data_IF_450090963306
#
_entry.id   IF_450090963306
#
_cell.length_a   1.000
_cell.length_b   1.000
_cell.length_c   1.000
_cell.angle_alpha   90.00
_cell.angle_beta   90.00
_cell.angle_gamma   90.00
#
_symmetry.space_group_name_H-M   'P 1'
#
loop_
_entity.id
_entity.type
_entity.pdbx_description
1 polymer ?
#
# COMPACT_ATOMS: atom_id res chain seq x y z
N UNK A 1 13.59 0.23 0.12
CA UNK A 1 14.63 0.86 -0.39
C UNK A 1 14.82 0.70 -1.56
N UNK A 2 14.36 1.18 -2.67
CA UNK A 2 14.44 1.29 -4.26
C UNK A 2 15.70 1.50 -3.87
N UNK A 3 16.75 0.66 -4.20
CA UNK A 3 18.40 1.25 -4.72
C UNK A 3 18.60 0.83 -5.68
N UNK A 4 18.98 2.08 -6.20
CA UNK A 4 19.55 1.72 -7.57
C UNK A 4 21.18 2.57 -7.28
N UNK A 5 21.93 1.49 -7.63
CA UNK A 5 23.17 1.39 -7.77
C UNK A 5 23.52 2.42 -6.00
N UNK A 6 23.00 2.33 -5.18
CA UNK A 6 23.00 2.14 -3.16
C UNK A 6 22.59 3.73 -3.14
N UNK A 7 21.68 4.32 -4.39
CA UNK A 7 20.79 5.57 -4.02
C UNK A 7 19.37 5.37 -3.51
N UNK A 8 19.05 6.15 -2.63
CA UNK A 8 17.93 5.90 -2.48
C UNK A 8 16.77 6.85 -3.06
N UNK A 9 15.88 6.12 -3.61
CA UNK A 9 14.96 7.20 -4.88
C UNK A 9 13.54 6.66 -4.36
N UNK A 10 12.72 7.28 -5.20
CA UNK A 10 10.87 7.79 -4.63
C UNK A 10 10.60 8.67 -4.13
N UNK A 11 9.25 8.15 -3.55
CA UNK A 11 8.21 9.22 -2.68
C UNK A 11 8.80 9.25 -1.22
N UNK A 12 9.39 8.30 -0.76
CA UNK A 12 9.76 8.18 0.67
C UNK A 12 11.32 8.22 1.05
N UNK A 13 11.85 8.31 -0.02
CA UNK A 13 13.58 8.80 0.36
C UNK A 13 14.10 9.89 1.30
N UNK A 14 13.13 10.39 1.96
CA UNK A 14 13.92 11.64 2.78
C UNK A 14 13.67 10.69 4.47
N UNK A 15 12.68 9.90 4.56
CA UNK A 15 12.43 9.13 5.49
C UNK A 15 13.40 7.66 5.39
N UNK A 16 13.94 6.93 4.07
CA UNK A 16 14.66 6.30 4.39
C UNK A 16 16.08 6.33 4.90
N UNK A 17 16.31 4.78 5.31
CA UNK A 17 17.52 4.75 5.90
C UNK A 17 18.35 3.81 4.90
N UNK A 18 19.82 3.58 5.00
CA UNK A 18 20.59 2.31 4.46
C UNK A 18 20.74 0.74 4.68
N UNK A 19 20.80 0.28 4.04
CA UNK A 19 20.13 -1.07 4.34
C UNK A 19 21.02 -1.62 5.35
N UNK A 20 21.99 -0.98 5.68
CA UNK A 20 22.90 -1.47 6.44
C UNK A 20 22.50 -1.13 7.72
N UNK A 21 21.83 -0.05 8.34
CA UNK A 21 21.05 0.22 9.42
C UNK A 21 19.82 -0.39 9.94
N UNK A 22 19.27 -1.38 8.80
CA UNK A 22 17.92 -0.95 9.25
C UNK A 22 17.99 -2.58 10.04
N UNK A 23 18.82 -3.40 10.01
CA UNK A 23 18.97 -4.40 11.18
C UNK A 23 19.28 -3.18 12.31
N UNK A 24 20.04 -2.84 12.55
CA UNK A 24 20.45 -1.60 13.74
C UNK A 24 19.16 -1.51 14.38
N UNK A 25 18.22 -0.46 13.35
CA UNK A 25 16.74 -0.12 13.92
C UNK A 25 16.21 -0.96 14.47
N UNK A 26 16.07 -2.35 13.48
CA UNK A 26 15.17 -3.16 13.95
C UNK A 26 15.44 -3.61 15.67
N UNK A 27 16.40 -3.90 15.74
CA UNK A 27 17.07 -4.40 17.41
C UNK A 27 16.60 -3.36 18.34
N UNK A 28 16.64 -1.97 17.68
CA UNK A 28 16.57 -0.81 18.67
C UNK A 28 14.96 -0.98 18.79
N UNK A 29 13.77 -1.22 18.02
CA UNK A 29 12.61 -0.77 17.93
C UNK A 29 12.02 -2.11 18.86
N UNK A 30 12.40 -3.39 18.39
CA UNK A 30 11.97 -4.54 18.63
C UNK A 30 11.22 -5.07 19.71
N UNK A 31 11.57 -4.41 20.78
CA UNK A 31 10.50 -4.27 22.07
C UNK A 31 9.36 -3.75 21.45
N UNK A 32 9.00 -2.47 21.02
CA UNK A 32 7.60 -1.80 20.65
C UNK A 32 7.27 -2.32 19.66
N UNK A 33 7.70 -3.28 18.55
CA UNK A 33 7.16 -3.84 17.37
C UNK A 33 6.79 -5.35 17.77
N UNK A 34 7.62 -5.92 18.86
CA UNK A 34 6.55 -7.57 19.82
C UNK A 34 5.39 -6.51 20.36
N UNK A 35 5.27 -5.98 21.24
CA UNK A 35 4.10 -4.98 21.59
C UNK A 35 2.91 -4.92 20.32
N UNK A 36 3.36 -3.70 19.71
CA UNK A 36 2.65 -3.91 18.67
C UNK A 36 2.11 -5.02 17.64
N UNK A 37 2.56 -6.15 17.17
CA UNK A 37 2.38 -7.35 16.75
C UNK A 37 1.41 -8.18 17.63
N UNK A 38 1.49 -7.87 18.98
CA UNK A 38 0.55 -8.75 19.96
C UNK A 38 -0.72 -8.08 19.56
N UNK A 39 -0.99 -6.83 19.85
CA UNK A 39 -1.90 -6.25 20.13
C UNK A 39 -2.96 -5.88 18.72
N UNK A 40 -1.95 -6.26 17.57
CA UNK A 40 -2.93 -6.81 16.28
C UNK A 40 -3.38 -8.58 16.54
N UNK A 41 -2.74 -8.91 16.83
CA UNK A 41 -3.18 -10.60 17.12
C UNK A 41 -4.41 -10.38 18.22
N UNK A 42 -4.67 -10.08 19.29
CA UNK A 42 -5.03 -10.18 20.55
C UNK A 42 -6.29 -8.90 19.82
N UNK A 43 -6.13 -8.18 18.55
CA UNK A 43 -7.25 -6.91 18.31
C UNK A 43 -7.45 -6.18 19.46
N UNK A 44 -6.53 -5.69 20.29
CA UNK A 44 -6.15 -5.11 20.88
C UNK A 44 -6.77 -3.48 20.76
N UNK A 45 -6.01 -3.20 19.63
CA UNK A 45 -5.65 -2.17 18.93
C UNK A 45 -6.76 -2.48 17.20
N UNK A 46 -7.25 -1.41 16.71
CA UNK A 46 -7.56 -1.49 15.51
C UNK A 46 -6.73 -1.38 14.27
N UNK A 47 -6.61 -2.26 13.37
CA UNK A 47 -5.80 -2.11 11.89
C UNK A 47 -5.61 -0.75 11.76
N UNK A 48 -6.04 -0.24 11.98
CA UNK A 48 -5.49 1.63 11.57
C UNK A 48 -4.55 1.61 12.51
N UNK A 49 -5.12 1.90 13.96
CA UNK A 49 -4.58 1.91 14.73
C UNK A 49 -2.79 1.05 15.01
N UNK A 50 -2.35 0.10 14.86
CA UNK A 50 -1.53 -0.59 14.64
C UNK A 50 -0.62 -0.05 13.28
N UNK A 51 -1.59 0.57 12.36
CA UNK A 51 -0.44 1.21 11.07
C UNK A 51 0.18 2.38 11.65
N UNK A 52 -0.89 3.41 12.14
CA UNK A 52 -0.83 4.47 12.76
C UNK A 52 0.45 4.72 13.82
N UNK A 53 0.12 3.49 14.86
CA UNK A 53 1.39 3.14 15.89
C UNK A 53 3.02 2.56 15.14
N UNK A 54 3.07 1.96 13.75
CA UNK A 54 3.86 1.85 13.33
C UNK A 54 4.89 2.96 12.71
N UNK A 55 3.86 3.82 12.12
CA UNK A 55 4.10 4.75 11.18
C UNK A 55 5.05 6.09 12.01
N UNK A 56 4.71 6.36 13.44
CA UNK A 56 5.10 7.01 14.46
C UNK A 56 6.05 6.78 14.68
N UNK A 57 6.16 5.68 15.04
CA UNK A 57 7.73 4.79 15.88
C UNK A 57 8.75 4.58 14.76
N UNK A 58 8.65 4.59 13.87
CA UNK A 58 9.98 4.56 12.73
C UNK A 58 9.99 5.91 12.36
N UNK A 59 8.93 6.65 11.97
CA UNK A 59 9.28 8.33 12.00
C UNK A 59 9.78 8.96 12.88
N UNK A 60 9.57 8.65 14.18
CA UNK A 60 10.25 9.39 15.52
C UNK A 60 11.95 8.83 15.20
N UNK A 61 12.14 7.59 15.07
CA UNK A 61 13.50 6.70 14.87
C UNK A 61 14.20 7.93 13.89
N UNK A 62 13.48 7.94 12.67
CA UNK A 62 14.66 8.31 11.71
C UNK A 62 14.53 9.49 11.16
N UNK A 63 13.80 10.46 11.91
CA UNK A 63 13.56 12.02 11.81
C UNK A 63 14.15 12.86 12.91
N UNK A 64 14.14 11.88 14.22
CA UNK A 64 14.39 12.72 15.09
C UNK A 64 14.09 13.84 16.21
N UNK A 65 14.26 15.00 15.50
CA UNK A 65 13.87 16.54 15.90
C UNK A 65 12.48 16.52 15.33
N UNK A 66 12.53 16.61 14.30
CA UNK A 66 11.05 17.33 13.26
C UNK A 66 10.25 16.31 12.38
N UNK A 67 9.39 14.99 13.25
CA UNK A 67 8.71 14.17 12.41
C UNK A 67 7.47 14.86 11.93
N UNK A 68 7.20 16.04 12.76
CA UNK A 68 5.62 17.09 11.64
C UNK A 68 6.00 17.91 11.30
N UNK A 69 5.86 18.45 10.10
CA UNK A 69 5.63 19.74 9.67
C UNK A 69 4.84 20.70 10.59
N UNK A 70 5.73 21.96 11.01
CA UNK A 70 5.06 23.35 11.82
C UNK A 70 3.95 24.04 10.93
N UNK A 71 2.97 23.71 11.06
CA UNK A 71 2.02 24.61 10.70
C UNK A 71 1.53 26.11 11.53
N UNK A 72 2.23 26.37 12.22
CA UNK A 72 2.02 27.20 13.35
C UNK A 72 1.07 27.24 14.45
N UNK A 73 0.50 25.78 14.04
CA UNK A 73 -0.31 25.66 15.22
C UNK A 73 -0.32 23.94 16.20
N UNK A 74 -0.46 24.63 17.31
CA UNK A 74 -0.03 22.75 17.99
C UNK A 74 -0.72 22.30 17.25
N UNK A 75 -0.19 20.95 17.46
CA UNK A 75 -0.87 19.47 17.17
C UNK A 75 -1.63 18.78 18.32
N UNK A 76 -2.73 18.31 17.57
CA UNK A 76 -3.68 17.65 18.64
C UNK A 76 -2.89 16.60 19.52
N UNK A 77 -3.25 16.28 20.51
CA UNK A 77 -2.77 15.01 20.93
C UNK A 77 -2.39 13.61 20.27
N UNK A 78 -2.02 13.12 19.97
CA UNK A 78 -1.62 11.43 19.16
C UNK A 78 -2.65 10.44 19.77
N UNK A 79 -3.36 10.09 21.10
CA UNK A 79 -4.03 9.76 21.58
C UNK A 79 -5.74 10.28 21.00
N UNK A 80 -5.76 11.32 20.73
CA UNK A 80 -7.15 11.61 19.41
C UNK A 80 -6.47 11.77 17.68
N UNK A 81 -6.90 10.42 17.20
CA UNK A 81 -6.27 9.83 15.72
C UNK A 81 -6.52 11.02 14.88
N UNK A 82 -8.24 10.74 15.17
CA UNK A 82 -8.41 11.56 13.75
C UNK A 82 -8.48 13.36 13.71
N UNK A 83 -7.97 14.07 15.17
CA UNK A 83 -8.50 14.89 15.26
C UNK A 83 -6.48 15.69 14.86
N UNK A 84 -5.85 14.41 15.25
CA UNK A 84 -4.33 14.82 14.64
C UNK A 84 -3.70 14.16 13.49
N UNK A 85 -4.32 13.22 12.81
CA UNK A 85 -4.80 13.15 11.36
C UNK A 85 -4.91 14.14 10.12
N UNK A 86 -6.23 14.91 10.62
CA UNK A 86 -6.39 16.25 9.89
C UNK A 86 -5.74 17.38 9.83
N UNK A 87 -4.62 17.80 11.01
CA UNK A 87 -3.99 18.78 10.61
C UNK A 87 -2.78 17.92 10.44
N UNK A 88 -2.14 17.03 10.85
CA UNK A 88 -0.73 16.81 11.35
C UNK A 88 -0.20 17.00 9.41
N UNK A 89 1.11 17.11 9.38
CA UNK A 89 2.19 16.38 8.03
C UNK A 89 3.21 15.86 8.44
N UNK A 90 3.17 14.87 7.80
CA UNK A 90 4.70 14.11 8.34
C UNK A 90 5.46 14.32 7.47
N UNK A 91 6.67 14.78 7.94
CA UNK A 91 8.13 14.96 7.31
C UNK A 91 8.54 14.00 6.85
N UNK A 92 8.83 14.41 5.19
CA UNK A 92 9.39 13.26 4.41
C UNK A 92 8.10 12.57 3.77
N UNK A 93 7.09 13.06 3.51
CA UNK A 93 5.95 11.59 3.42
C UNK A 93 5.05 12.11 2.40
N UNK A 94 4.64 12.12 1.00
CA UNK A 94 3.31 12.45 0.71
C UNK A 94 2.83 12.45 1.68
N UNK A 95 1.35 13.17 1.34
CA UNK A 95 0.46 13.57 2.21
C UNK A 95 -0.96 12.44 1.93
N UNK A 96 -0.86 11.40 0.77
CA UNK A 96 -1.25 10.53 0.38
C UNK A 96 -1.44 9.38 1.88
N UNK A 97 -0.45 8.99 2.32
CA UNK A 97 0.08 8.19 3.64
C UNK A 97 -1.46 8.32 4.63
N UNK A 98 -1.15 9.89 5.13
CA UNK A 98 -1.83 10.37 6.05
C UNK A 98 -3.15 10.66 5.70
N UNK A 99 -3.95 10.95 4.80
CA UNK A 99 -5.00 11.06 4.17
C UNK A 99 -5.64 9.70 4.09
N UNK A 100 -4.90 8.47 3.55
CA UNK A 100 -5.22 7.52 3.64
C UNK A 100 -5.55 6.94 5.26
N UNK A 101 -4.86 7.32 6.27
CA UNK A 101 -5.07 6.50 7.48
C UNK A 101 -6.01 7.93 8.06
N UNK A 102 -6.42 8.86 7.74
CA UNK A 102 -7.53 9.85 8.23
C UNK A 102 -8.98 9.28 8.08
N UNK A 103 -9.23 8.78 6.42
CA UNK A 103 -10.22 8.06 5.45
C UNK A 103 -10.49 6.68 6.44
N UNK A 104 -9.38 5.72 6.93
CA UNK A 104 -9.37 4.86 7.18
C UNK A 104 -9.89 4.42 8.70
N UNK A 105 -9.45 5.52 9.72
CA UNK A 105 -10.02 5.61 10.93
C UNK A 105 -11.14 6.53 10.61
N UNK A 106 -11.57 7.25 9.64
CA UNK A 106 -13.13 7.35 9.85
C UNK A 106 -14.18 6.52 9.32
N UNK A 107 -13.95 5.44 9.09
CA UNK A 107 -14.50 4.37 7.97
C UNK A 107 -15.06 4.64 6.91
N UNK A 108 -14.82 5.74 6.18
CA UNK A 108 -14.86 6.09 5.01
C UNK A 108 -14.11 5.31 4.03
N UNK A 109 -12.93 4.60 4.06
CA UNK A 109 -12.19 4.05 2.80
C UNK A 109 -11.84 2.45 4.11
N UNK A 110 -12.68 1.21 3.00
CA UNK A 110 -11.85 -0.08 3.54
C UNK A 110 -10.70 -0.23 3.23
N UNK A 111 -9.63 -0.05 3.84
CA UNK A 111 -8.95 -0.56 4.18
C UNK A 111 -8.12 -1.59 5.11
N UNK A 112 -8.08 -2.89 4.70
CA UNK A 112 -7.35 -3.94 5.98
C UNK A 112 -5.68 -3.80 6.39
N UNK A 113 -5.55 -3.97 7.15
CA UNK A 113 -3.87 -4.44 7.75
C UNK A 113 -3.97 -6.21 7.08
N UNK A 114 -3.01 -6.55 7.17
CA UNK A 114 -2.50 -7.87 6.76
C UNK A 114 -0.82 -8.20 6.96
N UNK A 115 -0.50 -9.20 7.41
CA UNK A 115 0.23 -9.60 7.73
C UNK A 115 1.53 -10.85 6.94
N UNK A 116 0.54 -11.23 5.76
CA UNK A 116 1.12 -11.94 4.14
C UNK A 116 0.77 -11.24 3.58
N UNK A 117 1.76 -11.58 2.48
CA UNK A 117 1.64 -11.32 1.15
C UNK A 117 0.46 -11.91 0.51
N UNK A 118 -0.24 -10.98 0.19
CA UNK A 118 -1.56 -11.25 -0.72
C UNK A 118 -0.82 -11.68 -2.28
N UNK A 119 -1.40 -12.77 -2.51
CA UNK A 119 -1.94 -13.44 -4.46
C UNK A 119 -2.16 -12.10 -4.72
N UNK A 120 -1.97 -12.34 -6.78
CA UNK A 120 -2.51 -11.54 -7.46
C UNK A 120 -3.90 -12.03 -7.48
N UNK A 121 -4.25 -13.08 -6.93
CA UNK A 121 -5.97 -12.93 -7.24
C UNK A 121 -6.56 -12.53 -5.48
N UNK A 122 -5.88 -13.03 -5.00
CA UNK A 122 -6.63 -12.70 -3.55
C UNK A 122 -6.71 -10.79 -3.69
N UNK A 123 -5.90 -10.42 -4.22
CA UNK A 123 -5.54 -8.47 -4.40
C UNK A 123 -6.85 -8.34 -5.23
N UNK A 124 -6.85 -9.14 -6.38
CA UNK A 124 -8.13 -8.83 -7.63
C UNK A 124 -9.13 -9.08 -6.89
N UNK A 125 -9.78 -9.94 -6.13
CA UNK A 125 -10.64 -10.26 -5.15
C UNK A 125 -11.23 -9.11 -4.50
N UNK A 126 -9.84 -8.71 -3.07
CA UNK A 126 -10.17 -7.70 -2.62
C UNK A 126 -10.62 -6.50 -2.70
N UNK A 127 -9.88 -6.15 -4.44
CA UNK A 127 -10.60 -4.62 -5.01
C UNK A 127 -11.58 -4.40 -5.85
N UNK A 128 -12.23 -5.88 -6.39
CA UNK A 128 -13.65 -6.01 -6.80
C UNK A 128 -14.36 -5.80 -5.71
N UNK A 129 -14.34 -5.97 -4.60
CA UNK A 129 -15.27 -5.76 -3.26
C UNK A 129 -15.00 -4.24 -3.00
N UNK A 130 -14.35 -3.31 -3.32
CA UNK A 130 -13.81 -2.14 -2.85
C UNK A 130 -12.84 -2.05 -1.81
N UNK A 131 -12.10 -3.15 -1.53
CA UNK A 131 -11.59 -3.16 -0.06
C UNK A 131 -9.92 -2.80 -0.60
N UNK A 132 -8.93 -2.67 0.62
CA UNK A 132 -7.49 -2.29 -0.27
C UNK A 132 -6.67 -3.18 1.18
N UNK A 133 -5.81 -3.40 0.78
CA UNK A 133 -4.79 -3.98 1.92
C UNK A 133 -3.92 -3.21 2.10
N UNK A 134 -3.32 -3.07 3.24
CA UNK A 134 -1.59 -2.34 3.66
C UNK A 134 -1.54 -3.36 4.35
N UNK A 135 -0.12 -3.77 4.27
CA UNK A 135 0.74 -5.05 4.57
C UNK A 135 1.95 -4.79 5.50
N UNK A 136 1.70 -5.54 6.27
CA UNK A 136 2.72 -5.11 7.52
C UNK A 136 3.67 -6.96 7.09
N UNK A 137 4.95 -6.86 6.94
CA UNK A 137 5.69 -7.58 7.00
C UNK A 137 6.51 -7.63 8.75
N UNK A 138 5.22 -8.45 9.48
CA UNK A 138 6.25 -8.37 11.14
C UNK A 138 7.98 -9.57 10.90
N UNK A 139 7.95 -10.19 10.25
CA UNK A 139 9.01 -11.13 10.62
C UNK A 139 10.61 -10.18 10.13
N UNK A 140 10.09 -9.39 8.77
CA UNK A 140 10.86 -8.27 8.31
C UNK A 140 11.73 -7.08 9.17
N UNK A 141 10.18 -6.81 9.95
CA UNK A 141 10.19 -5.18 10.68
C UNK A 141 11.25 -6.07 11.91
N UNK A 142 10.83 -7.32 12.17
CA UNK A 142 11.74 -7.65 13.16
C UNK A 142 13.30 -8.01 13.34
N UNK A 143 12.94 -8.62 12.07
CA UNK A 143 14.88 -8.93 11.68
C UNK A 143 15.61 -7.98 11.01
N UNK A 144 15.04 -6.62 11.05
CA UNK A 144 15.29 -5.68 9.48
C UNK A 144 16.06 -6.25 8.26
N UNK A 145 15.16 -7.45 7.45
CA UNK A 145 15.29 -7.97 6.39
C UNK A 145 14.50 -7.11 5.52
N UNK A 146 14.76 -6.82 3.80
CA UNK A 146 14.24 -6.01 3.25
C UNK A 146 13.18 -7.33 2.56
N UNK A 147 11.90 -6.60 2.75
CA UNK A 147 10.76 -7.31 1.57
C UNK A 147 11.11 -7.28 0.61
N UNK A 148 10.87 -8.40 -0.27
CA UNK A 148 11.36 -8.98 -1.74
C UNK A 148 13.01 -7.93 -2.23
N UNK A 149 13.94 -7.92 -1.09
CA UNK A 149 15.17 -7.73 -1.33
C UNK A 149 14.92 -6.04 -1.60
N UNK A 150 13.67 -5.35 -1.68
CA UNK A 150 13.01 -4.34 -2.49
C UNK A 150 13.20 -3.30 -1.21
N UNK A 151 12.53 -3.33 -0.09
CA UNK A 151 12.04 -2.21 0.46
C UNK A 151 12.18 -2.63 2.43
N UNK A 152 12.17 -2.27 3.07
CA UNK A 152 12.20 -2.34 4.12
C UNK A 152 10.67 -2.15 4.72
N UNK A 153 10.24 -3.24 5.94
CA UNK A 153 8.45 -3.04 6.32
C UNK A 153 8.36 -1.97 6.63
N UNK A 154 8.76 -1.21 7.43
CA UNK A 154 8.38 0.30 7.13
C UNK A 154 7.51 1.03 5.69
N UNK A 155 8.71 1.14 4.81
CA UNK A 155 8.40 1.58 3.75
C UNK A 155 7.33 1.06 2.57
N UNK A 156 7.13 -0.50 2.74
CA UNK A 156 6.58 -1.22 2.18
C UNK A 156 5.05 -1.07 3.06
N UNK A 157 4.55 -0.60 4.04
CA UNK A 157 3.37 -0.71 4.40
C UNK A 157 3.05 1.23 3.79
N UNK A 158 4.04 2.08 3.65
CA UNK A 158 3.84 3.33 3.43
C UNK A 158 3.69 2.97 2.34
N UNK A 159 4.14 2.82 1.46
CA UNK A 159 3.76 2.28 -0.24
C UNK A 159 2.62 1.88 -0.43
N UNK A 160 1.64 0.60 0.33
CA UNK A 160 0.48 0.57 0.48
C UNK A 160 -0.45 1.17 0.66
N UNK A 161 -0.48 2.32 1.66
CA UNK A 161 -1.02 2.99 2.32
C UNK A 161 -1.25 4.30 1.07
N UNK A 162 -0.30 4.39 0.03
CA UNK A 162 -0.59 5.44 -0.80
C UNK A 162 -1.33 4.82 -1.90
N UNK A 163 -1.05 3.45 -2.35
CA UNK A 163 -1.69 2.60 -3.46
C UNK A 163 -3.26 2.63 -2.50
N UNK A 164 -3.62 2.41 -1.51
CA UNK A 164 -4.96 2.90 -0.80
C UNK A 164 -5.58 4.23 -1.62
N UNK A 165 -4.52 5.33 -1.17
CA UNK A 165 -5.39 7.01 -1.28
C UNK A 165 -5.53 6.73 -2.77
N UNK A 166 -4.71 5.91 -3.73
CA UNK A 166 -4.64 5.82 -5.30
C UNK A 166 -6.34 5.43 -5.67
N UNK A 167 -6.53 4.42 -4.84
CA UNK A 167 -7.78 3.79 -5.51
C UNK A 167 -8.94 4.37 -4.53
N UNK A 168 -9.20 4.60 -3.61
CA UNK A 168 -10.51 5.63 -2.98
C UNK A 168 -10.58 7.10 -3.28
N UNK A 169 -9.59 7.82 -3.95
CA UNK A 169 -9.61 8.95 -3.95
C UNK A 169 -10.60 9.24 -5.40
N UNK A 170 -11.52 10.56 -5.33
CA UNK A 170 -12.74 10.56 -5.89
C UNK A 170 -12.34 11.02 -7.63
N UNK A 171 -10.94 11.68 -7.84
CA UNK A 171 -11.05 12.20 -9.17
C UNK A 171 -10.30 10.72 -10.11
N UNK A 172 -9.76 9.39 -9.34
CA UNK A 172 -9.76 8.73 -9.75
C UNK A 172 -10.94 7.35 -9.85
N UNK A 173 -12.17 7.89 -9.99
CA UNK A 173 -13.04 7.11 -10.22
C UNK A 173 -13.31 5.75 -9.38
N UNK A 174 -13.56 6.00 -8.04
CA UNK A 174 -13.70 4.61 -7.31
C UNK A 174 -14.14 3.51 -7.99
N UNK A 175 -15.56 3.75 -8.06
CA UNK A 175 -16.25 2.64 -8.66
C UNK A 175 -16.38 2.52 -10.05
N UNK A 176 -15.76 3.03 -11.06
CA UNK A 176 -14.80 2.42 -12.39
C UNK A 176 -13.80 1.65 -11.80
N UNK A 177 -13.14 1.66 -10.83
CA UNK A 177 -12.00 1.08 -10.99
C UNK A 177 -12.48 -0.12 -9.95
N UNK A 178 -13.16 -0.07 -9.29
CA UNK A 178 -13.94 -1.35 -8.74
C UNK A 178 -14.40 -2.70 -9.61
N UNK A 179 -15.66 -1.37 -10.83
CA UNK A 179 -15.79 -2.45 -11.34
C UNK A 179 -15.28 -3.22 -12.70
N UNK A 180 -14.21 -2.33 -12.76
CA UNK A 180 -13.07 -2.96 -13.55
C UNK A 180 -12.32 -4.02 -12.96
N UNK A 181 -12.01 -4.21 -12.07
CA UNK A 181 -11.28 -5.31 -11.08
C UNK A 181 -12.14 -6.73 -11.30
N UNK A 182 -13.09 -5.52 -10.95
CA UNK A 182 -14.72 -7.13 -10.83
C UNK A 182 -14.69 -7.52 -12.05
N UNK A 183 -14.89 -6.94 -13.73
CA UNK A 183 -14.94 -7.45 -14.56
C UNK A 183 -13.58 -8.02 -14.82
N UNK A 184 -12.32 -8.27 -14.69
CA UNK A 184 -11.05 -9.22 -14.49
C UNK A 184 -11.44 -10.06 -13.69
N UNK A 185 -11.57 -10.16 -12.19
CA UNK A 185 -11.99 -11.21 -11.64
C UNK A 185 -13.32 -12.17 -12.09
N UNK A 186 -14.20 -11.76 -12.87
CA UNK A 186 -15.09 -12.63 -13.76
C UNK A 186 -14.82 -13.32 -15.15
N UNK A 187 -13.29 -12.54 -15.76
CA UNK A 187 -13.20 -13.28 -17.22
C UNK A 187 -11.79 -14.19 -16.41
N UNK A 188 -11.68 -14.42 -15.44
CA UNK A 188 -10.16 -14.80 -14.61
C UNK A 188 -10.08 -16.21 -15.03
N UNK A 189 -10.89 -17.15 -15.17
CA UNK A 189 -10.60 -18.69 -15.55
C UNK A 189 -10.29 -18.67 -16.89
N UNK A 190 -10.62 -17.15 -17.69
CA UNK A 190 -10.31 -17.50 -19.32
C UNK A 190 -8.63 -16.78 -19.61
N UNK A 191 -8.44 -16.74 -18.21
CA UNK A 191 -6.78 -16.50 -18.21
C UNK A 191 -5.95 -17.09 -17.74
N UNK A 192 -6.31 -18.25 -16.61
CA UNK A 192 -5.62 -19.10 -16.07
C UNK A 192 -4.50 -19.73 -17.07
N UNK A 193 -5.02 -20.18 -18.31
CA UNK A 193 -4.11 -21.31 -18.97
C UNK A 193 -2.81 -20.26 -19.89
N UNK A 194 -3.34 -18.85 -19.90
CA UNK A 194 -2.34 -17.34 -20.32
C UNK A 194 -1.25 -17.46 -18.87
N UNK A 195 -1.87 -16.95 -18.06
CA UNK A 195 -0.95 -17.15 -16.89
C UNK A 195 0.28 -18.07 -16.17
N UNK A 196 -0.54 -19.23 -16.66
CA UNK A 196 0.79 -20.50 -16.46
C UNK A 196 1.93 -20.41 -17.71
N UNK A 197 1.28 -20.44 -18.92
CA UNK A 197 2.04 -20.63 -19.98
C UNK A 197 2.91 -19.72 -20.49
N UNK A 198 3.13 -18.12 -20.24
CA UNK A 198 3.00 -17.16 -20.43
C UNK A 198 3.74 -16.20 -18.95
N UNK A 199 5.05 -16.15 -18.57
CA UNK A 199 5.48 -15.25 -18.07
C UNK A 199 5.69 -14.15 -18.10
N UNK A 200 5.53 -13.57 -19.36
CA UNK A 200 5.59 -12.13 -19.63
C UNK A 200 4.36 -11.58 -19.56
N UNK A 201 3.39 -12.34 -19.57
CA UNK A 201 1.81 -12.20 -19.48
C UNK A 201 1.68 -11.77 -17.81
N UNK A 202 1.79 -13.20 -17.33
CA UNK A 202 1.84 -13.10 -15.94
C UNK A 202 2.32 -11.58 -15.65
N UNK A 203 3.47 -11.32 -15.21
CA UNK A 203 4.34 -10.52 -14.95
C UNK A 203 3.74 -9.04 -15.26
N UNK A 204 2.97 -8.86 -16.48
CA UNK A 204 2.01 -7.71 -16.14
C UNK A 204 0.93 -7.64 -15.84
N UNK A 205 0.50 -9.13 -15.86
CA UNK A 205 -1.01 -9.05 -15.18
C UNK A 205 -1.13 -8.76 -13.91
N UNK A 206 -0.02 -9.33 -13.05
CA UNK A 206 0.12 -9.14 -11.36
C UNK A 206 0.61 -7.42 -11.29
N UNK A 207 1.50 -7.27 -12.23
CA UNK A 207 1.60 -5.51 -11.90
C UNK A 207 0.15 -4.34 -11.99
N UNK A 208 -0.71 -5.04 -13.47
CA UNK A 208 -2.25 -4.31 -13.02
C UNK A 208 -2.59 -4.73 -12.10
N UNK A 209 -2.70 -5.64 -11.31
CA UNK A 209 -3.75 -5.71 -10.15
C UNK A 209 -3.28 -5.58 -8.58
N UNK A 210 -1.66 -5.51 -8.57
CA UNK A 210 -0.80 -5.21 -7.37
C UNK A 210 -0.47 -3.91 -7.02
N UNK A 211 0.16 -3.02 -8.29
CA UNK A 211 0.51 -1.69 -8.28
C UNK A 211 0.15 -0.42 -9.10
N UNK A 212 -1.40 -0.87 -10.13
CA UNK A 212 -1.67 0.25 -10.90
C UNK A 212 -3.08 0.63 -10.31
N UNK A 213 -2.91 1.59 -9.62
CA UNK A 213 -4.18 2.14 -9.12
C UNK A 213 -4.44 3.37 -9.89
N UNK A 214 -5.06 3.69 -10.76
CA UNK A 214 -5.16 4.71 -11.79
C UNK A 214 -6.66 4.74 -12.58
N UNK A 215 -7.05 5.64 -12.87
CA UNK A 215 -8.34 5.99 -13.31
C UNK A 215 -8.68 4.87 -14.48
N UNK A 216 -9.90 4.53 -14.41
CA UNK A 216 -10.66 3.71 -15.18
C UNK A 216 -9.97 3.08 -16.65
N UNK A 217 -9.83 4.65 -17.59
CA UNK A 217 -9.85 4.52 -18.36
C UNK A 217 -8.08 4.09 -19.00
N UNK A 218 -7.45 4.08 -18.04
CA UNK A 218 -5.59 3.84 -17.83
C UNK A 218 -5.61 2.31 -17.83
N UNK A 219 -6.30 1.98 -16.53
CA UNK A 219 -6.36 0.59 -16.34
C UNK A 219 -7.17 -0.34 -17.91
N UNK A 220 -8.46 -0.02 -18.56
CA UNK A 220 -8.97 -0.62 -19.37
C UNK A 220 -7.48 -0.65 -20.72
N UNK A 221 -7.01 0.76 -20.68
CA UNK A 221 -6.28 1.02 -21.76
C UNK A 221 -4.68 -0.41 -21.95
N UNK A 222 -4.06 -0.16 -20.74
CA UNK A 222 -2.98 -1.16 -20.34
C UNK A 222 -3.53 -2.33 -20.26
N UNK A 223 -4.64 -2.94 -19.59
CA UNK A 223 -5.45 -4.51 -19.63
C UNK A 223 -5.33 -4.93 -21.10
N UNK A 224 -6.04 -3.57 -22.42
CA UNK A 224 -6.12 -4.43 -23.58
C UNK A 224 -4.93 -4.58 -23.97
N UNK A 225 -3.94 -3.90 -24.12
CA UNK A 225 -2.55 -3.69 -24.46
C UNK A 225 -2.01 -4.92 -24.23
N UNK A 226 -1.42 -5.60 -22.77
CA UNK A 226 -1.05 -6.71 -22.59
C UNK A 226 -1.84 -7.85 -23.09
N UNK A 227 -3.09 -7.73 -22.83
CA UNK A 227 -4.12 -8.58 -23.66
C UNK A 227 -3.61 -9.06 -25.29
N UNK A 228 -3.84 -7.66 -25.92
CA UNK A 228 -3.34 -7.96 -27.50
C UNK A 228 -1.78 -8.49 -27.57
N UNK A 229 -0.73 -8.09 -26.76
CA UNK A 229 -0.03 -8.56 -27.20
C UNK A 229 0.68 -10.30 -26.46
N UNK A 230 -0.30 -10.32 -25.85
CA UNK A 230 -0.41 -12.12 -25.87
C UNK A 230 -1.23 -12.92 -26.52
N UNK A 231 -2.04 -12.01 -27.43
CA UNK A 231 -2.74 -12.88 -28.65
C UNK A 231 -4.07 -13.07 -28.05
N UNK A 232 -4.84 -12.65 -26.95
CA UNK A 232 -6.14 -12.75 -26.43
C UNK A 232 -7.06 -11.65 -26.91
N UNK A 233 -7.80 -12.31 -27.68
CA UNK A 233 -8.95 -11.69 -28.00
C UNK A 233 -9.51 -10.47 -26.85
N UNK A 234 -9.59 -9.30 -27.40
CA UNK A 234 -10.34 -8.05 -27.04
C UNK A 234 -12.07 -7.85 -27.16
N UNK A 235 -13.13 -9.08 -26.63
CA UNK A 235 -14.24 -8.62 -26.99
C UNK A 235 -14.69 -7.45 -26.95
N UNK A 236 -14.89 -6.67 -27.59
CA UNK A 236 -15.71 -4.86 -27.65
C UNK A 236 -16.76 -4.87 -27.18
N UNK A 237 -17.01 -4.65 -25.59
CA UNK A 237 -17.79 -3.77 -25.16
C UNK A 237 -19.19 -3.51 -26.10
N UNK A 238 -20.64 -4.04 -26.32
CA UNK A 238 -21.39 -3.60 -26.81
C UNK A 238 -21.69 -2.46 -26.75
N UNK A 239 -21.04 -1.68 -27.05
CA UNK A 239 -21.45 0.13 -27.05
C UNK A 239 -23.04 -0.05 -27.40
N UNK A 240 -23.95 -0.49 -25.75
CA UNK A 240 -25.40 0.17 -26.03
C UNK A 240 -26.02 1.50 -26.25
N UNK A 241 -26.16 1.80 -26.83
CA UNK A 241 -26.78 3.12 -27.80
C UNK A 241 -27.85 3.28 -26.98
#
# INVERSE_FOLDING_TARGET
>A
MPHDNGRIFGSFKKICIPESEVSVEAIELQSSLLQLKQSYYDQTLSECDVSFQIILLYLEKRVKKHPFLRMGQKLPKRTLVNDFLEVVRFYGMPDTVRYALWKWHSNEWDIRLIDYNPTSLEMLESQSRGVRYATISWDHALSGALVEGKRDAFEHLLHDLAHAYMFFREDYDFVGQKEFFKSMLNDFQQYEMHLENNPVFKEKFEYCISDMNSHPAHLRAYWNAIRREAGIPIMEESRTT
#
